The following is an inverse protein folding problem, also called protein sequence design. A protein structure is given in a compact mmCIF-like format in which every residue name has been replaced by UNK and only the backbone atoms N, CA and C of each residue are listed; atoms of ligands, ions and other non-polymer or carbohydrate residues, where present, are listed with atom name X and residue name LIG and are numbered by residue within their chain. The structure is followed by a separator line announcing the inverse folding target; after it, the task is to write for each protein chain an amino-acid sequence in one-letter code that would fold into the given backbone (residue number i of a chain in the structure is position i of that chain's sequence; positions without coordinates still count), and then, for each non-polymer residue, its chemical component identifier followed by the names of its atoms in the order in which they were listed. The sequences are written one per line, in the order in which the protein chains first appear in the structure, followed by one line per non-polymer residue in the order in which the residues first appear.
data_IF_347190335752
#
_entry.id   IF_347190335752
#
_cell.length_a   1.000
_cell.length_b   1.000
_cell.length_c   1.000
_cell.angle_alpha   90.00
_cell.angle_beta   90.00
_cell.angle_gamma   90.00
#
_symmetry.space_group_name_H-M   'P 1'
#
loop_
_entity.id
_entity.type
_entity.pdbx_description
1 polymer ?
#
# COMPACT_ATOMS: atom_id res chain seq x y z
N UNK A 1 10.04 1.08 56.90
CA UNK A 1 10.63 0.55 55.79
C UNK A 1 9.30 0.77 54.87
N UNK A 2 9.25 1.62 53.81
CA UNK A 2 8.40 1.58 52.80
C UNK A 2 8.90 0.41 51.63
N UNK A 3 8.52 -0.20 51.47
CA UNK A 3 8.69 -1.73 50.17
C UNK A 3 8.21 -0.84 48.74
N UNK A 4 8.61 -0.13 48.37
CA UNK A 4 8.74 0.42 46.83
C UNK A 4 8.50 -0.81 46.33
N UNK A 5 7.23 -1.27 45.83
CA UNK A 5 7.23 -2.32 44.46
C UNK A 5 7.24 -1.53 43.32
N UNK A 6 8.66 -1.76 43.01
CA UNK A 6 8.72 -1.73 41.69
C UNK A 6 8.08 -3.36 40.87
N UNK A 7 6.99 -2.12 40.37
CA UNK A 7 6.06 -3.06 39.29
C UNK A 7 7.29 -2.44 38.09
N UNK A 8 8.23 -4.23 37.96
CA UNK A 8 9.32 -4.78 36.62
C UNK A 8 7.89 -4.61 35.42
N UNK A 9 7.86 -3.57 34.71
CA UNK A 9 7.45 -3.25 33.59
C UNK A 9 7.71 -4.81 32.67
N UNK A 10 7.73 -5.93 32.30
CA UNK A 10 7.88 -6.52 31.57
C UNK A 10 7.28 -6.21 30.20
N UNK A 11 9.03 -6.29 30.18
CA UNK A 11 9.64 -5.56 28.74
C UNK A 11 9.79 -6.88 27.39
N UNK A 12 8.77 -7.62 27.45
CA UNK A 12 8.20 -8.78 26.78
C UNK A 12 7.28 -8.42 25.40
N UNK A 13 6.70 -6.67 25.18
CA UNK A 13 6.07 -7.44 23.69
C UNK A 13 7.55 -6.40 22.79
N UNK A 14 7.95 -7.39 22.25
CA UNK A 14 8.74 -7.02 21.65
C UNK A 14 7.84 -6.72 20.18
N UNK A 15 7.30 -5.36 20.24
CA UNK A 15 6.79 -4.57 19.26
C UNK A 15 7.33 -4.90 17.66
N UNK A 16 6.76 -4.76 17.12
CA UNK A 16 7.00 -4.89 15.68
C UNK A 16 8.27 -3.70 15.33
N UNK A 17 9.47 -3.94 15.32
CA UNK A 17 10.29 -2.81 14.36
C UNK A 17 9.90 -1.96 13.71
N UNK A 18 9.39 -2.22 12.62
CA UNK A 18 8.55 -1.38 11.88
C UNK A 18 7.49 -0.44 12.49
N UNK A 19 6.72 -1.23 13.47
CA UNK A 19 5.76 -0.09 14.36
C UNK A 19 6.73 0.91 14.84
N UNK A 20 8.12 0.39 15.62
CA UNK A 20 8.59 1.11 16.69
C UNK A 20 9.32 2.13 15.89
N UNK A 21 9.48 2.23 14.20
CA UNK A 21 10.07 3.50 13.85
C UNK A 21 9.46 4.29 13.32
N UNK A 22 8.07 3.77 13.88
CA UNK A 22 6.93 5.27 13.46
C UNK A 22 7.03 6.47 14.30
N UNK A 23 6.72 7.83 13.71
CA UNK A 23 6.69 8.84 14.83
C UNK A 23 5.46 8.69 15.72
N UNK A 24 5.66 9.04 16.74
CA UNK A 24 4.56 8.29 18.34
C UNK A 24 2.85 9.18 17.74
N UNK A 25 3.02 10.44 17.08
CA UNK A 25 1.63 10.39 17.46
C UNK A 25 0.90 9.67 16.03
N UNK A 26 1.44 9.10 15.38
CA UNK A 26 0.97 8.11 14.19
C UNK A 26 0.74 6.57 15.13
N UNK A 27 2.20 6.10 15.68
CA UNK A 27 1.64 5.25 16.84
C UNK A 27 0.32 5.20 17.90
N UNK A 28 0.06 6.51 18.27
CA UNK A 28 -1.03 6.99 18.80
C UNK A 28 -2.38 7.10 18.19
N UNK A 29 -2.33 7.78 16.81
CA UNK A 29 -3.38 6.86 16.24
C UNK A 29 -3.44 5.74 15.73
N UNK A 30 -3.05 5.31 15.51
CA UNK A 30 -2.84 3.30 14.93
C UNK A 30 -3.60 2.79 16.23
N UNK A 31 -2.95 3.31 17.69
CA UNK A 31 -3.84 2.35 18.74
C UNK A 31 -4.97 2.97 19.01
N UNK A 32 -5.49 4.11 18.49
CA UNK A 32 -6.23 4.82 19.09
C UNK A 32 -7.88 4.07 17.94
N UNK A 33 -7.47 4.26 16.99
CA UNK A 33 -8.06 3.78 15.75
C UNK A 33 -8.45 2.15 16.24
N UNK A 34 -7.75 1.41 16.90
CA UNK A 34 -7.82 0.09 17.20
C UNK A 34 -9.29 -0.09 18.48
N UNK A 35 -8.39 0.84 19.29
CA UNK A 35 -9.47 1.11 20.82
C UNK A 35 -10.49 1.53 20.57
N UNK A 36 -10.92 1.95 19.21
CA UNK A 36 -12.35 2.82 18.75
C UNK A 36 -13.65 1.21 18.47
N UNK A 37 -12.53 0.57 17.37
CA UNK A 37 -13.26 -0.60 17.16
C UNK A 37 -13.51 -2.45 17.84
N UNK A 38 -12.07 -2.35 18.85
CA UNK A 38 -11.86 -3.38 19.72
C UNK A 38 -12.95 -3.66 20.54
N UNK A 39 -13.34 -5.22 20.28
CA UNK A 39 -14.13 -5.97 21.20
C UNK A 39 -13.62 -6.55 21.41
N UNK A 40 -13.61 -6.84 23.34
CA UNK A 40 -13.41 -7.52 24.28
C UNK A 40 -13.56 -9.03 23.82
N UNK A 41 -12.67 -10.10 23.49
CA UNK A 41 -12.85 -11.44 23.59
C UNK A 41 -13.51 -11.34 24.43
N UNK A 42 -15.02 -12.13 24.56
CA UNK A 42 -15.70 -12.89 25.18
C UNK A 42 -15.05 -14.43 25.03
N UNK A 43 -14.06 -14.81 26.26
CA UNK A 43 -13.73 -16.14 25.96
C UNK A 43 -15.50 -16.63 26.63
N UNK A 44 -15.72 -17.00 25.42
CA UNK A 44 -16.87 -18.43 25.82
C UNK A 44 -16.47 -19.00 26.66
N UNK A 45 -16.53 -19.13 28.04
CA UNK A 45 -16.12 -19.41 28.90
C UNK A 45 -16.75 -21.12 28.80
N UNK A 46 -15.69 -22.19 28.20
CA UNK A 46 -16.24 -23.23 27.77
C UNK A 46 -16.26 -24.10 29.19
N UNK A 47 -17.07 -23.65 29.66
CA UNK A 47 -17.53 -24.57 30.99
C UNK A 47 -17.34 -25.80 29.54
N UNK A 48 -15.81 -26.53 29.61
CA UNK A 48 -15.97 -27.91 30.12
C UNK A 48 -16.55 -28.09 30.87
N UNK A 49 -18.27 -28.89 31.00
CA UNK A 49 -18.51 -29.51 31.42
C UNK A 49 -17.67 -31.10 32.10
N UNK A 50 -16.87 -30.47 32.99
CA UNK A 50 -16.69 -31.34 34.20
C UNK A 50 -17.82 -31.86 34.72
N UNK A 51 -18.90 -32.58 33.32
CA UNK A 51 -19.74 -33.27 33.81
C UNK A 51 -19.59 -34.39 35.01
N UNK A 52 -19.25 -34.07 36.08
CA UNK A 52 -19.25 -35.39 36.75
C UNK A 52 -17.88 -36.44 36.90
N UNK A 53 -16.88 -36.58 37.26
CA UNK A 53 -16.11 -37.32 37.82
C UNK A 53 -17.44 -38.48 38.05
N UNK A 54 -17.77 -39.45 37.97
CA UNK A 54 -18.48 -40.64 38.21
C UNK A 54 -17.24 -41.74 38.48
N UNK A 55 -16.62 -41.75 39.48
CA UNK A 55 -15.95 -42.62 39.60
C UNK A 55 -16.57 -44.23 39.73
N UNK A 56 -16.52 -44.84 38.48
CA UNK A 56 -17.38 -46.14 38.03
C UNK A 56 -16.38 -46.92 36.94
N UNK A 57 -15.75 -48.16 37.42
CA UNK A 57 -15.77 -49.01 36.31
C UNK A 57 -14.30 -49.12 35.77
N UNK A 58 -13.38 -49.85 35.79
CA UNK A 58 -12.40 -50.72 35.70
C UNK A 58 -13.37 -51.73 35.14
N UNK A 59 -13.55 -52.49 33.92
CA UNK A 59 -13.83 -53.94 33.41
C UNK A 59 -12.27 -54.52 32.64
N UNK A 60 -11.76 -55.17 33.85
CA UNK A 60 -10.48 -55.99 33.15
C UNK A 60 -11.37 -56.88 32.57
N UNK A 61 -11.47 -57.02 31.53
CA UNK A 61 -11.42 -58.02 30.90
C UNK A 61 -10.30 -58.83 30.59
N UNK A 62 -10.75 -59.88 31.25
CA UNK A 62 -9.20 -61.16 31.79
C UNK A 62 -9.83 -61.91 30.85
N UNK A 63 -8.67 -62.10 29.87
CA UNK A 63 -8.13 -63.25 28.89
C UNK A 63 -8.03 -63.23 28.33
N UNK A 64 -6.65 -63.56 27.31
CA UNK A 64 -5.81 -64.59 27.09
C UNK A 64 -4.12 -64.95 26.73
N UNK A 65 -4.14 -65.89 27.39
CA UNK A 65 -2.65 -66.29 27.54
C UNK A 65 -1.99 -65.82 26.27
N UNK A 66 -0.62 -66.13 26.03
CA UNK A 66 0.30 -65.76 24.88
C UNK A 66 1.84 -65.46 25.41
N UNK A 67 1.89 -66.96 26.12
CA UNK A 67 3.90 -67.16 26.76
C UNK A 67 4.19 -66.23 25.23
N UNK A 68 5.44 -65.22 25.84
CA UNK A 68 6.52 -64.77 24.45
C UNK A 68 7.58 -63.89 24.94
N UNK A 69 8.24 -65.25 25.96
CA UNK A 69 9.69 -64.34 26.40
C UNK A 69 10.24 -63.35 25.10
N UNK A 70 10.43 -62.37 25.16
CA UNK A 70 11.66 -61.05 24.74
C UNK A 70 12.02 -60.38 25.88
N UNK A 71 13.16 -60.35 26.30
CA UNK A 71 14.00 -59.10 27.50
C UNK A 71 14.72 -58.38 26.45
N UNK A 72 14.08 -56.74 26.94
CA UNK A 72 15.25 -55.67 26.74
C UNK A 72 14.92 -55.07 25.77
N UNK A 73 14.51 -54.12 26.17
CA UNK A 73 14.27 -52.86 25.10
C UNK A 73 13.47 -51.73 25.79
N UNK A 74 14.67 -50.48 26.19
CA UNK A 74 14.39 -49.60 26.72
C UNK A 74 13.37 -48.49 26.53
N UNK A 75 12.56 -48.52 27.45
CA UNK A 75 11.29 -47.56 27.18
C UNK A 75 12.10 -46.47 27.40
N UNK A 76 12.78 -45.47 27.11
CA UNK A 76 12.65 -43.94 27.63
C UNK A 76 11.19 -43.79 27.76
N UNK A 77 10.94 -43.57 28.78
CA UNK A 77 10.02 -42.62 28.86
C UNK A 77 10.07 -41.22 28.54
N UNK A 78 9.87 -41.11 27.22
CA UNK A 78 9.66 -40.24 26.38
C UNK A 78 8.26 -38.92 27.37
N UNK A 79 8.64 -38.00 28.15
CA UNK A 79 7.90 -37.26 28.70
C UNK A 79 6.67 -36.63 27.78
N UNK A 80 5.85 -37.58 27.62
CA UNK A 80 4.89 -36.87 26.84
C UNK A 80 4.70 -35.31 26.92
N UNK A 81 5.60 -34.89 26.72
CA UNK A 81 5.29 -32.95 26.45
C UNK A 81 4.25 -32.79 25.55
N UNK A 82 2.98 -32.93 26.68
CA UNK A 82 1.66 -32.08 27.26
C UNK A 82 2.29 -30.93 26.97
N UNK A 83 2.55 -30.29 25.77
CA UNK A 83 2.57 -28.73 25.38
C UNK A 83 1.89 -28.07 26.49
N UNK A 84 2.75 -27.79 27.11
CA UNK A 84 1.74 -26.71 28.58
C UNK A 84 2.00 -25.46 27.42
N UNK A 85 0.38 -25.47 26.71
CA UNK A 85 0.26 -24.51 25.59
C UNK A 85 0.38 -23.31 27.28
N UNK A 86 1.12 -22.62 27.12
CA UNK A 86 1.24 -21.20 28.47
C UNK A 86 0.35 -20.35 27.59
N UNK A 87 -1.33 -20.58 28.23
CA UNK A 87 -1.69 -19.75 28.29
C UNK A 87 -1.38 -18.15 28.63
N UNK A 88 -0.74 -17.91 27.92
CA UNK A 88 -0.60 -16.16 28.08
C UNK A 88 -1.52 -15.62 28.75
N UNK A 89 -1.54 -15.76 29.82
CA UNK A 89 -2.86 -14.76 30.97
C UNK A 89 -1.68 -13.73 31.27
N UNK A 90 -1.53 -12.74 30.09
CA UNK A 90 -1.32 -11.59 29.48
C UNK A 90 -2.85 -10.47 29.49
N UNK A 91 -2.87 -9.97 30.50
CA UNK A 91 -4.56 -9.69 30.93
C UNK A 91 -4.56 -8.44 29.90
N UNK A 92 -4.11 -8.35 28.64
CA UNK A 92 -4.23 -6.67 27.40
C UNK A 92 -4.23 -7.75 26.28
N UNK A 93 -4.06 -8.91 25.65
CA UNK A 93 -4.33 -9.41 24.47
C UNK A 93 -5.61 -9.78 23.95
N UNK A 94 -6.80 -10.10 25.33
CA UNK A 94 -7.98 -10.29 24.65
C UNK A 94 -9.09 -9.10 24.07
N UNK A 95 -8.35 -8.42 22.91
CA UNK A 95 -9.05 -7.54 22.06
C UNK A 95 -8.81 -7.76 20.92
N UNK A 96 -10.11 -7.89 20.27
CA UNK A 96 -9.84 -7.78 18.27
C UNK A 96 -10.51 -7.37 17.46
N UNK A 97 -9.89 -5.99 16.40
CA UNK A 97 -10.84 -5.88 15.28
C UNK A 97 -11.87 -6.96 14.67
N UNK A 98 -13.07 -6.84 14.93
CA UNK A 98 -13.64 -8.08 13.28
C UNK A 98 -13.35 -7.59 12.29
N UNK A 99 -12.98 -8.43 11.45
CA UNK A 99 -13.21 -8.25 9.69
C UNK A 99 -14.00 -6.84 9.06
N UNK A 100 -15.59 -7.47 9.69
CA UNK A 100 -16.30 -6.33 9.13
C UNK A 100 -16.23 -4.94 9.40
N UNK A 101 -15.50 -5.08 10.54
CA UNK A 101 -14.73 -3.17 10.99
C UNK A 101 -14.07 -2.68 10.77
N UNK A 102 -12.99 -3.42 9.91
CA UNK A 102 -11.55 -3.14 9.42
C UNK A 102 -11.91 -1.92 8.69
N UNK A 103 -12.91 -1.83 7.52
CA UNK A 103 -12.58 -0.57 6.79
C UNK A 103 -13.03 0.32 7.59
N UNK A 104 -13.38 0.37 8.62
CA UNK A 104 -13.97 1.33 9.48
C UNK A 104 -12.79 2.20 9.99
N UNK A 105 -12.10 1.51 10.37
CA UNK A 105 -10.94 1.65 11.17
C UNK A 105 -9.63 2.09 10.44
N UNK A 106 -9.76 1.62 9.36
CA UNK A 106 -8.68 2.13 7.78
C UNK A 106 -9.26 3.67 7.69
N UNK A 107 -10.00 4.30 7.46
CA UNK A 107 -10.69 5.48 7.34
C UNK A 107 -10.24 5.95 8.25
N UNK A 108 -10.22 6.07 9.47
CA UNK A 108 -9.87 6.76 11.13
C UNK A 108 -8.68 6.81 10.24
N UNK A 109 -7.78 6.62 10.16
CA UNK A 109 -6.51 6.59 9.39
C UNK A 109 -6.05 7.09 8.24
N UNK A 110 -7.39 7.83 7.83
CA UNK A 110 -7.11 7.67 6.44
C UNK A 110 -6.52 7.21 5.04
N UNK A 111 -6.15 5.76 5.56
CA UNK A 111 -6.23 4.36 4.87
C UNK A 111 -7.07 3.90 3.95
N UNK A 112 -6.40 3.57 2.84
CA UNK A 112 -7.60 3.46 1.55
C UNK A 112 -7.76 1.57 2.06
N UNK A 113 -9.51 1.12 1.67
CA UNK A 113 -9.82 0.15 1.98
C UNK A 113 -9.62 -0.72 0.78
N UNK A 114 -8.91 -0.66 0.18
CA UNK A 114 -8.66 -1.60 -1.11
C UNK A 114 -8.60 -3.30 -0.75
N UNK A 115 -9.01 -4.25 -2.12
CA UNK A 115 -9.67 -5.44 -1.45
C UNK A 115 -8.27 -6.18 -1.11
N UNK A 116 -7.09 -5.96 -1.80
CA UNK A 116 -5.50 -6.59 -1.34
C UNK A 116 -5.51 -6.10 0.50
N UNK A 117 -5.41 -4.79 0.69
CA UNK A 117 -5.12 -5.17 2.08
C UNK A 117 -6.52 -5.31 2.97
N UNK A 118 -7.62 -5.40 2.18
CA UNK A 118 -8.71 -6.54 3.13
C UNK A 118 -8.10 -7.82 2.92
N UNK A 119 -7.52 -8.18 2.10
CA UNK A 119 -6.91 -9.79 1.96
C UNK A 119 -5.83 -10.27 2.83
N UNK A 120 -4.87 -9.17 3.17
CA UNK A 120 -3.90 -9.25 4.27
C UNK A 120 -4.42 -9.09 5.30
N UNK A 121 -5.54 -8.43 5.92
CA UNK A 121 -6.07 -8.46 7.36
C UNK A 121 -6.72 -9.95 7.62
N UNK A 122 -7.03 -10.54 6.41
CA UNK A 122 -8.19 -11.68 6.55
C UNK A 122 -6.97 -12.97 6.57
N UNK A 123 -5.91 -12.78 6.32
CA UNK A 123 -4.74 -13.59 6.73
C UNK A 123 -4.23 -13.75 7.66
N UNK A 124 -4.17 -12.12 8.35
CA UNK A 124 -3.52 -12.00 9.82
C UNK A 124 -4.64 -12.65 10.52
N UNK A 125 -5.97 -12.74 10.56
CA UNK A 125 -6.95 -12.92 11.56
C UNK A 125 -7.34 -14.28 11.57
N UNK A 126 -6.67 -15.10 10.36
CA UNK A 126 -6.95 -16.54 10.44
C UNK A 126 -5.44 -16.89 10.57
N UNK A 127 -5.07 -16.37 11.69
CA UNK A 127 -3.71 -17.07 12.00
C UNK A 127 -2.52 -17.05 10.73
N UNK A 128 -1.45 -16.61 10.85
CA UNK A 128 -0.59 -17.01 9.99
C UNK A 128 0.23 -18.88 10.37
N UNK A 129 -0.26 -19.10 10.38
CA UNK A 129 -0.32 -20.88 10.60
C UNK A 129 -0.90 -21.78 11.89
N UNK A 130 -1.13 -20.61 12.61
CA UNK A 130 -1.60 -21.65 13.76
C UNK A 130 -3.44 -21.53 14.05
N UNK A 131 -4.23 -22.78 13.34
CA UNK A 131 -5.50 -22.84 13.07
C UNK A 131 -6.44 -22.52 14.17
N UNK A 132 -6.67 -22.01 14.80
CA UNK A 132 -8.24 -21.43 15.62
C UNK A 132 -9.10 -20.66 14.57
N UNK A 133 -9.18 -21.64 13.67
CA UNK A 133 -10.92 -20.64 12.73
C UNK A 133 -12.03 -19.95 13.34
N UNK A 134 -11.62 -19.85 14.74
CA UNK A 134 -12.99 -19.62 15.63
C UNK A 134 -12.98 -18.06 15.62
N UNK A 135 -11.75 -17.42 15.35
CA UNK A 135 -11.99 -16.00 15.37
C UNK A 135 -11.43 -15.30 14.48
N UNK A 136 -12.84 -14.80 13.67
CA UNK A 136 -12.86 -13.82 12.49
C UNK A 136 -12.37 -12.31 12.70
N UNK A 137 -10.86 -12.26 13.82
CA UNK A 137 -10.77 -10.59 14.32
C UNK A 137 -9.18 -10.70 13.93
N UNK A 138 -9.08 -9.48 13.92
CA UNK A 138 -7.20 -9.00 13.67
C UNK A 138 -7.14 -8.44 15.03
N UNK A 139 -6.05 -8.73 15.88
CA UNK A 139 -5.26 -9.05 17.28
C UNK A 139 -4.61 -7.50 17.14
N UNK A 140 -4.38 -6.62 18.18
CA UNK A 140 -3.54 -5.69 18.47
C UNK A 140 -2.49 -5.69 17.79
N UNK A 141 -1.63 -6.75 18.07
CA UNK A 141 -0.51 -6.44 16.75
C UNK A 141 -0.28 -6.71 15.11
N UNK A 142 -0.97 -7.44 15.02
CA UNK A 142 -1.49 -7.84 13.76
C UNK A 142 -1.79 -6.71 13.23
N UNK A 143 -2.81 -6.04 13.75
CA UNK A 143 -3.37 -4.52 13.35
C UNK A 143 -2.05 -3.71 13.30
N UNK A 144 -1.32 -3.05 14.74
CA UNK A 144 -0.12 -2.54 14.27
C UNK A 144 0.94 -2.79 13.24
N UNK A 145 1.43 -3.86 13.06
CA UNK A 145 2.11 -4.55 12.16
C UNK A 145 1.74 -4.55 9.91
N UNK A 146 0.47 -4.65 10.44
CA UNK A 146 -0.19 -4.33 8.61
C UNK A 146 -0.03 -2.78 8.92
N UNK A 147 -0.78 -1.98 10.07
CA UNK A 147 -0.77 -0.11 9.50
C UNK A 147 1.04 0.02 9.40
N UNK A 148 2.19 0.13 10.12
CA UNK A 148 3.09 -0.12 10.18
C UNK A 148 3.94 -0.17 8.88
N UNK A 149 3.41 -1.45 7.89
CA UNK A 149 3.92 -1.57 6.66
C UNK A 149 2.92 -1.11 5.42
N UNK A 150 2.25 -0.82 5.38
CA UNK A 150 1.04 0.09 4.44
C UNK A 150 1.89 2.19 4.67
N UNK A 151 2.40 2.24 6.24
CA UNK A 151 2.27 3.81 6.74
C UNK A 151 3.64 3.97 5.86
N UNK A 152 4.49 3.05 5.78
CA UNK A 152 5.95 3.18 5.45
C UNK A 152 6.01 3.23 4.25
N UNK A 153 5.42 2.47 3.35
CA UNK A 153 5.12 2.45 1.76
C UNK A 153 4.61 3.41 1.31
N UNK A 154 4.12 4.75 2.00
CA UNK A 154 3.03 5.86 1.90
C UNK A 154 4.31 7.51 1.49
N UNK A 155 4.98 6.67 3.01
CA UNK A 155 5.99 7.82 2.92
C UNK A 155 6.91 8.06 1.89
N UNK A 156 7.33 7.54 0.91
CA UNK A 156 8.65 6.72 0.28
C UNK A 156 8.00 8.15 -1.09
N UNK A 157 7.23 9.10 -0.77
CA UNK A 157 6.85 10.44 -1.96
C UNK A 157 7.31 11.68 -1.04
N UNK A 158 6.87 12.14 0.06
CA UNK A 158 6.82 13.41 0.61
C UNK A 158 7.95 13.94 1.76
N UNK A 159 8.95 14.38 1.86
CA UNK A 159 10.00 14.87 2.45
C UNK A 159 10.94 14.25 3.17
N UNK A 160 11.99 14.09 2.81
CA UNK A 160 13.15 15.22 3.25
C UNK A 160 13.36 15.22 4.63
N UNK A 161 13.60 14.02 5.04
CA UNK A 161 13.94 13.71 7.09
C UNK A 161 15.42 13.42 6.45
N UNK A 162 15.79 14.89 6.57
CA UNK A 162 17.06 15.02 6.45
C UNK A 162 17.83 14.12 7.12
N UNK A 163 18.49 13.15 6.56
CA UNK A 163 19.55 12.26 7.41
C UNK A 163 20.30 12.85 8.06
N UNK A 164 20.24 12.58 9.14
CA UNK A 164 21.10 12.90 10.61
C UNK A 164 22.46 11.69 9.60
N UNK A 165 23.03 12.08 8.84
CA UNK A 165 24.13 11.74 7.95
C UNK A 165 25.41 12.54 9.19
N UNK A 166 25.47 10.89 10.17
CA UNK A 166 26.96 11.18 10.80
C UNK A 166 28.09 11.03 9.57
N UNK A 167 28.37 12.33 8.54
CA UNK A 167 29.27 11.63 7.55
C UNK A 167 30.35 13.11 8.80
N UNK A 168 31.55 12.32 9.32
CA UNK A 168 32.52 12.74 9.40
C UNK A 168 33.40 13.64 8.40
N UNK A 169 33.52 15.13 8.99
CA UNK A 169 35.13 16.40 8.61
C UNK A 169 35.72 14.84 8.43
N UNK A 170 36.49 14.66 7.41
CA UNK A 170 37.55 15.68 6.85
C UNK A 170 37.90 15.89 5.21
N UNK A 171 38.47 16.92 4.54
CA UNK A 171 39.21 17.03 3.76
C UNK A 171 38.73 16.96 2.35
N UNK A 172 38.71 18.30 1.36
CA UNK A 172 39.27 18.66 0.29
C UNK A 172 39.53 18.30 -0.85
N UNK A 173 38.96 18.52 -1.62
CA UNK A 173 39.45 18.48 -3.05
C UNK A 173 38.23 19.66 -4.19
N UNK A 174 38.73 20.64 -4.41
CA UNK A 174 38.59 21.81 -5.28
C UNK A 174 38.49 20.94 -6.94
N UNK A 175 37.65 20.84 -7.25
CA UNK A 175 37.52 20.86 -8.93
C UNK A 175 36.94 21.87 -9.59
N UNK A 176 37.67 22.01 -10.51
CA UNK A 176 37.19 22.88 -11.54
C UNK A 176 36.15 22.88 -12.13
N UNK A 177 35.04 24.06 -12.50
CA UNK A 177 34.51 24.63 -13.88
C UNK A 177 34.14 23.19 -14.98
N UNK A 178 32.55 22.93 -15.23
CA UNK A 178 32.71 22.77 -16.47
C UNK A 178 31.20 23.65 -16.70
N UNK A 179 30.95 24.95 -17.33
CA UNK A 179 29.96 25.47 -17.86
C UNK A 179 29.51 24.82 -18.95
N UNK A 180 28.10 24.69 -18.98
CA UNK A 180 27.66 24.14 -20.22
C UNK A 180 26.85 25.02 -20.45
N UNK A 181 27.14 25.49 -21.80
CA UNK A 181 26.57 26.11 -22.61
C UNK A 181 25.44 25.57 -23.31
N UNK A 182 24.33 25.54 -22.99
CA UNK A 182 22.54 25.40 -23.62
C UNK A 182 23.00 26.46 -25.36
N UNK A 183 23.44 24.98 -25.97
CA UNK A 183 23.68 25.57 -27.54
C UNK A 183 21.57 25.37 -27.67
N UNK A 184 21.30 26.44 -28.52
CA UNK A 184 19.88 26.73 -29.06
C UNK A 184 20.45 26.42 -30.55
N UNK A 185 19.01 24.88 -30.44
CA UNK A 185 19.02 24.24 -31.84
C UNK A 185 17.66 24.87 -32.73
N UNK A 186 18.03 26.39 -33.29
CA UNK A 186 17.12 26.36 -34.50
C UNK A 186 17.48 26.03 -35.49
N UNK A 187 16.70 26.16 -36.32
CA UNK A 187 16.45 25.43 -38.10
C UNK A 187 16.40 23.72 -37.85
N UNK A 188 15.70 23.44 -39.02
CA UNK A 188 15.36 23.74 -39.89
C UNK A 188 14.20 22.55 -40.94
N UNK A 189 12.77 23.24 -41.10
CA UNK A 189 12.67 23.02 -42.36
C UNK A 189 13.25 22.18 -43.94
N UNK A 190 12.98 20.97 -43.98
CA UNK A 190 12.67 20.68 -45.57
C UNK A 190 11.92 19.27 -45.49
N UNK A 191 10.63 19.60 -46.42
CA UNK A 191 9.75 18.62 -47.40
C UNK A 191 10.74 17.48 -47.73
N UNK A 192 10.01 16.36 -48.13
CA UNK A 192 10.75 15.08 -48.69
C UNK A 192 9.77 14.02 -49.13
N UNK A 193 9.03 14.30 -49.69
CA UNK A 193 8.26 13.13 -50.81
C UNK A 193 9.02 12.48 -51.43
N UNK A 194 9.31 11.14 -51.10
CA UNK A 194 9.73 10.09 -51.57
C UNK A 194 8.64 9.01 -52.06
N UNK A 195 8.48 8.73 -53.25
CA UNK A 195 7.65 7.38 -53.48
C UNK A 195 8.01 6.17 -53.86
N UNK A 196 8.08 5.20 -53.02
CA UNK A 196 8.71 3.95 -53.06
C UNK A 196 7.58 2.70 -53.97
N UNK A 197 7.42 2.84 -55.55
CA UNK A 197 7.09 1.60 -56.11
C UNK A 197 7.99 0.08 -55.61
N UNK A 198 7.36 -0.53 -55.03
CA UNK A 198 8.54 -1.60 -54.98
C UNK A 198 7.96 -3.16 -55.34
N UNK A 199 7.29 -3.58 -56.89
CA UNK A 199 7.27 -4.42 -57.52
C UNK A 199 7.75 -5.80 -57.27
N UNK A 200 7.47 -6.70 -56.48
CA UNK A 200 7.92 -7.49 -56.21
C UNK A 200 7.20 -8.53 -56.28
N UNK A 201 7.07 -9.03 -57.71
CA UNK A 201 6.18 -10.52 -58.20
C UNK A 201 6.83 -11.73 -57.75
N UNK A 202 6.25 -12.37 -56.96
CA UNK A 202 6.70 -13.75 -56.38
C UNK A 202 5.78 -14.77 -56.03
N UNK A 203 5.06 -15.70 -56.57
CA UNK A 203 4.92 -17.35 -56.47
C UNK A 203 4.51 -17.57 -54.83
N UNK A 204 3.00 -17.30 -54.47
CA UNK A 204 2.29 -18.42 -53.89
C UNK A 204 2.89 -19.34 -53.11
N UNK A 205 2.28 -19.51 -51.89
CA UNK A 205 1.97 -20.50 -50.86
C UNK A 205 0.95 -20.22 -49.99
N UNK A 206 -0.16 -20.89 -50.36
CA UNK A 206 -1.36 -20.69 -49.11
C UNK A 206 -1.20 -21.39 -47.99
N UNK A 207 -1.45 -20.30 -46.50
CA UNK A 207 -2.53 -21.02 -45.72
C UNK A 207 -3.10 -20.00 -44.98
N UNK A 208 -4.24 -20.58 -44.82
CA UNK A 208 -5.42 -19.56 -44.22
C UNK A 208 -5.71 -19.54 -42.51
N UNK A 209 -5.67 -18.69 -42.10
CA UNK A 209 -6.79 -18.58 -40.70
C UNK A 209 -6.51 -17.38 -40.09
N UNK A 210 -8.05 -16.42 -40.96
CA UNK A 210 -8.60 -16.00 -39.44
C UNK A 210 -8.16 -14.64 -38.86
N UNK A 211 -8.06 -13.63 -39.62
CA UNK A 211 -8.71 -12.57 -39.81
C UNK A 211 -8.98 -11.97 -38.46
N UNK A 212 -8.62 -10.96 -37.46
CA UNK A 212 -8.88 -10.45 -36.25
C UNK A 212 -7.46 -9.24 -36.16
N UNK A 213 -7.79 -8.42 -36.90
CA UNK A 213 -6.43 -7.26 -36.92
C UNK A 213 -7.81 -6.06 -36.12
N UNK A 214 -7.86 -6.06 -35.14
CA UNK A 214 -8.81 -5.26 -33.90
C UNK A 214 -7.39 -4.11 -33.86
N UNK A 215 -7.61 -2.86 -34.89
CA UNK A 215 -6.88 -1.55 -34.59
C UNK A 215 -7.36 -1.58 -33.45
N UNK A 216 -6.80 -1.10 -32.28
CA UNK A 216 -7.28 0.02 -30.94
C UNK A 216 -7.51 1.12 -31.91
N UNK A 217 -9.30 0.75 -32.25
CA UNK A 217 -9.77 2.58 -32.47
C UNK A 217 -9.73 2.94 -30.83
N UNK A 218 -9.24 3.79 -30.59
CA UNK A 218 -9.05 4.45 -29.41
C UNK A 218 -9.98 5.98 -29.75
N UNK A 219 -11.29 5.37 -29.41
CA UNK A 219 -12.63 5.98 -29.27
C UNK A 219 -12.62 6.26 -27.74
N UNK A 220 -11.57 7.01 -27.31
CA UNK A 220 -11.85 8.13 -26.43
C UNK A 220 -13.47 8.35 -26.52
N UNK A 221 -14.25 8.06 -25.90
CA UNK A 221 -15.43 8.60 -25.89
C UNK A 221 -15.46 10.37 -25.61
N UNK A 222 -15.78 10.93 -27.57
CA UNK A 222 -16.02 12.27 -27.37
C UNK A 222 -17.62 12.39 -26.55
N UNK A 223 -17.26 12.50 -25.07
CA UNK A 223 -18.48 12.66 -24.75
C UNK A 223 -18.90 13.58 -24.56
N UNK A 224 -20.12 14.41 -25.19
CA UNK A 224 -20.69 15.87 -25.12
C UNK A 224 -19.76 16.61 -23.42
N UNK A 225 -19.97 17.65 -23.59
CA UNK A 225 -19.46 18.61 -22.41
C UNK A 225 -20.30 18.70 -21.57
N UNK A 226 -20.79 17.68 -20.60
CA UNK A 226 -21.50 17.50 -19.38
C UNK A 226 -20.34 17.66 -18.39
N UNK A 227 -20.65 18.98 -18.09
CA UNK A 227 -20.11 19.76 -17.50
C UNK A 227 -19.51 18.79 -16.20
N UNK A 228 -17.98 18.18 -16.18
CA UNK A 228 -17.85 17.11 -14.73
C UNK A 228 -18.49 18.37 -13.74
N UNK A 229 -19.58 18.02 -12.89
CA UNK A 229 -19.74 18.10 -11.42
C UNK A 229 -19.36 18.22 -9.99
N UNK A 230 -17.58 18.64 -10.10
CA UNK A 230 -16.85 18.42 -9.29
C UNK A 230 -17.22 19.12 -7.97
N UNK A 231 -17.54 18.81 -6.51
CA UNK A 231 -17.79 19.41 -5.78
C UNK A 231 -17.05 20.81 -4.99
N UNK A 232 -17.76 21.75 -4.41
CA UNK A 232 -16.41 22.75 -4.08
C UNK A 232 -15.31 22.71 -3.24
N UNK A 233 -15.50 21.41 -2.93
CA UNK A 233 -13.82 20.74 -1.97
C UNK A 233 -12.75 20.46 -3.02
N UNK A 234 -13.58 19.12 -4.10
CA UNK A 234 -12.59 18.85 -5.17
C UNK A 234 -12.18 19.60 -5.58
N UNK A 235 -13.21 21.17 -6.13
CA UNK A 235 -12.60 21.87 -7.21
C UNK A 235 -11.38 23.01 -5.89
N UNK A 236 -11.40 22.94 -5.00
CA UNK A 236 -10.31 23.25 -3.92
C UNK A 236 -9.14 22.37 -3.80
N UNK A 237 -9.44 21.16 -4.35
CA UNK A 237 -8.54 20.63 -4.51
C UNK A 237 -7.57 20.48 -5.74
N UNK A 238 -8.47 20.65 -6.54
CA UNK A 238 -8.02 20.58 -7.96
C UNK A 238 -7.12 21.93 -8.16
N UNK A 239 -7.56 23.20 -7.30
CA UNK A 239 -6.75 24.59 -7.48
C UNK A 239 -5.61 24.61 -6.55
N UNK A 240 -5.77 23.71 -5.73
CA UNK A 240 -4.19 23.98 -4.72
C UNK A 240 -3.01 22.97 -5.91
N UNK A 241 -3.63 21.15 -6.59
CA UNK A 241 -2.64 20.82 -7.90
C UNK A 241 -2.40 21.63 -8.53
N UNK A 242 -2.99 22.33 -9.11
CA UNK A 242 -3.00 23.15 -10.19
C UNK A 242 -2.02 24.91 -10.00
N UNK A 243 -1.84 25.01 -8.71
CA UNK A 243 -0.96 25.68 -8.04
C UNK A 243 0.47 25.55 -7.82
N UNK A 244 0.74 24.40 -7.71
CA UNK A 244 1.72 23.55 -7.56
C UNK A 244 2.52 23.51 -8.58
N UNK A 245 1.84 23.80 -10.03
CA UNK A 245 2.62 23.59 -11.26
C UNK A 245 3.22 25.70 -11.29
N UNK A 246 2.59 26.28 -10.57
CA UNK A 246 3.18 27.82 -10.11
C UNK A 246 3.56 28.72 -9.12
N UNK A 247 4.60 28.12 -8.50
CA UNK A 247 5.09 28.20 -7.44
C UNK A 247 5.59 29.63 -6.84
N UNK A 248 5.78 29.97 -8.07
CA UNK A 248 5.84 32.20 -8.97
C UNK A 248 4.92 32.94 -8.19
N UNK A 249 3.30 32.32 -8.82
CA UNK A 249 1.90 32.76 -9.15
C UNK A 249 1.10 32.98 -7.74
N UNK A 250 0.80 34.12 -7.35
CA UNK A 250 -0.29 34.14 -6.29
C UNK A 250 -1.40 33.29 -6.92
N UNK A 251 -2.37 32.85 -6.02
CA UNK A 251 -3.76 32.13 -5.87
C UNK A 251 -4.56 32.65 -6.59
N UNK A 252 -4.78 34.46 -6.36
CA UNK A 252 -5.78 34.89 -7.46
C UNK A 252 -5.40 35.15 -8.80
N UNK A 253 -4.43 34.68 -9.12
CA UNK A 253 -3.94 34.90 -10.48
C UNK A 253 -4.13 33.83 -11.43
N UNK A 254 -4.00 32.47 -10.54
CA UNK A 254 -4.36 30.85 -11.07
C UNK A 254 -5.36 30.34 -12.25
N UNK A 255 -6.30 31.63 -12.39
CA UNK A 255 -7.47 31.06 -13.24
C UNK A 255 -7.21 31.39 -14.81
N UNK A 256 -6.08 32.69 -14.59
CA UNK A 256 -5.53 33.01 -15.90
C UNK A 256 -4.23 32.13 -16.54
N UNK A 257 -3.55 31.48 -15.80
CA UNK A 257 -2.25 30.33 -16.10
C UNK A 257 -2.95 29.26 -16.61
N UNK A 258 -1.72 28.38 -17.32
CA UNK A 258 -2.15 27.56 -18.03
C UNK A 258 -0.77 26.69 -18.24
N UNK A 259 -0.65 25.55 -17.90
CA UNK A 259 0.16 24.62 -17.73
C UNK A 259 0.53 24.33 -18.99
N UNK A 260 2.03 24.63 -19.25
CA UNK A 260 2.40 24.81 -21.10
C UNK A 260 3.43 23.20 -20.46
N UNK A 261 4.38 22.87 -21.55
CA UNK A 261 5.29 21.35 -21.56
C UNK A 261 6.56 21.85 -20.53
N UNK A 262 6.80 23.89 -20.58
CA UNK A 262 7.86 24.19 -20.00
C UNK A 262 7.68 23.74 -18.26
N UNK A 263 6.38 24.40 -17.94
CA UNK A 263 6.08 23.86 -16.46
C UNK A 263 5.74 22.26 -16.22
N UNK A 264 5.19 21.28 -17.09
CA UNK A 264 5.60 20.06 -16.80
C UNK A 264 6.91 19.34 -16.57
N UNK A 265 7.55 19.94 -17.52
CA UNK A 265 9.48 19.50 -17.51
C UNK A 265 9.63 19.58 -16.51
N UNK A 266 9.60 20.85 -16.05
CA UNK A 266 9.67 21.50 -14.93
C UNK A 266 9.60 20.90 -13.55
N UNK A 267 8.04 19.98 -13.59
CA UNK A 267 7.42 19.64 -12.57
C UNK A 267 8.28 18.26 -12.28
N UNK A 268 8.55 17.52 -13.58
CA UNK A 268 9.78 16.13 -14.02
C UNK A 268 10.55 16.84 -13.17
N UNK A 269 11.41 17.95 -13.53
CA UNK A 269 13.11 17.75 -13.35
C UNK A 269 13.20 17.69 -11.74
N UNK A 270 11.38 18.35 -10.63
CA UNK A 270 11.95 18.11 -9.18
C UNK A 270 11.70 17.01 -8.86
N UNK A 271 10.70 16.17 -9.29
CA UNK A 271 10.82 14.84 -8.77
C UNK A 271 11.64 13.98 -9.35
N UNK A 272 13.04 14.08 -10.43
CA UNK A 272 13.78 13.66 -10.76
C UNK A 272 13.33 12.39 -12.01
N UNK A 273 11.94 12.54 -12.54
CA UNK A 273 11.48 11.86 -13.28
C UNK A 273 12.02 12.36 -14.75
N UNK A 274 12.50 11.81 -16.10
CA UNK A 274 12.73 12.01 -16.86
C UNK A 274 11.49 11.75 -17.93
N UNK A 275 11.23 12.58 -18.29
CA UNK A 275 9.98 12.63 -19.39
C UNK A 275 10.50 13.32 -20.51
N UNK A 276 10.33 12.88 -22.21
CA UNK A 276 10.64 13.25 -23.22
C UNK A 276 9.72 14.22 -23.63
N UNK A 277 10.19 15.09 -24.28
CA UNK A 277 9.36 16.31 -24.84
C UNK A 277 8.40 15.85 -26.07
N UNK A 278 8.31 15.05 -26.39
CA UNK A 278 7.42 14.11 -27.19
C UNK A 278 5.91 13.64 -26.30
N UNK A 279 6.58 13.09 -25.58
CA UNK A 279 5.82 12.59 -24.27
C UNK A 279 4.50 13.73 -23.92
N UNK A 280 5.15 15.00 -23.47
CA UNK A 280 4.61 16.11 -22.80
C UNK A 280 3.59 16.43 -23.71
N UNK A 281 4.12 16.68 -24.65
CA UNK A 281 3.43 17.47 -26.51
C UNK A 281 1.83 16.06 -26.09
N UNK A 282 2.14 14.68 -25.98
CA UNK A 282 1.11 14.04 -26.28
C UNK A 282 0.00 13.87 -24.98
N UNK A 283 0.77 14.41 -23.94
CA UNK A 283 -0.46 14.44 -22.61
C UNK A 283 -0.89 15.51 -22.65
N UNK A 284 -0.66 16.84 -23.39
CA UNK A 284 -0.75 18.26 -23.42
C UNK A 284 -2.03 18.11 -24.46
N UNK A 285 -1.72 17.15 -25.39
CA UNK A 285 -3.19 17.41 -26.55
C UNK A 285 -3.88 16.22 -26.21
N UNK A 286 -3.83 15.13 -25.40
CA UNK A 286 -5.09 14.46 -25.15
C UNK A 286 -5.98 14.81 -23.71
N UNK A 287 -5.39 16.17 -23.20
CA UNK A 287 -6.35 16.85 -22.13
C UNK A 287 -6.41 18.27 -22.46
N UNK A 288 -5.58 18.95 -23.42
CA UNK A 288 -6.22 20.29 -23.54
C UNK A 288 -6.87 20.46 -24.58
N UNK A 289 -8.09 21.06 -24.21
CA UNK A 289 -8.90 21.70 -25.61
C UNK A 289 -8.28 22.83 -26.65
N UNK A 290 -7.31 23.51 -25.98
CA UNK A 290 -6.60 23.92 -26.95
C UNK A 290 -6.31 23.66 -28.10
N UNK A 291 -5.79 24.65 -29.01
CA UNK A 291 -4.89 23.95 -30.21
C UNK A 291 -3.48 24.29 -30.22
N UNK A 292 -2.97 25.43 -28.84
CA UNK A 292 -1.72 26.27 -28.85
C UNK A 292 -0.99 24.83 -27.48
N UNK A 293 -1.52 23.88 -27.51
CA UNK A 293 -0.51 23.04 -26.50
C UNK A 293 -0.13 23.30 -25.17
N UNK A 294 -1.47 23.91 -24.67
CA UNK A 294 -1.46 24.52 -23.16
C UNK A 294 -3.05 24.17 -22.86
N UNK A 295 -2.78 23.59 -21.38
CA UNK A 295 -4.00 23.57 -20.77
C UNK A 295 -3.88 24.18 -19.56
N UNK A 296 -5.08 24.77 -19.69
CA UNK A 296 -6.07 25.48 -18.86
C UNK A 296 -6.86 24.88 -17.54
N UNK A 297 -6.88 25.75 -16.22
CA UNK A 297 -7.58 25.47 -15.54
C UNK A 297 -8.90 23.77 -15.86
N UNK A 298 -9.35 24.67 -16.60
CA UNK A 298 -10.90 23.45 -16.92
C UNK A 298 -10.19 22.43 -17.56
N UNK A 299 -9.28 22.61 -18.20
CA UNK A 299 -8.94 21.29 -19.14
C UNK A 299 -8.29 20.39 -17.81
N UNK A 300 -7.52 20.91 -16.84
CA UNK A 300 -6.70 20.42 -15.89
C UNK A 300 -8.11 19.71 -14.67
N UNK A 301 -8.96 20.19 -14.35
CA UNK A 301 -9.74 19.73 -13.45
C UNK A 301 -10.89 18.61 -14.55
N UNK A 302 -10.55 18.49 -15.67
CA UNK A 302 -11.36 17.19 -16.48
C UNK A 302 -10.68 16.11 -16.65
N UNK A 303 -9.10 16.29 -16.57
CA UNK A 303 -8.14 15.62 -16.46
C UNK A 303 -8.31 14.74 -15.24
N UNK A 304 -7.88 15.22 -13.97
CA UNK A 304 -8.50 15.16 -12.54
C UNK A 304 -9.46 13.90 -12.18
N UNK A 305 -10.56 14.34 -12.73
CA UNK A 305 -11.79 13.85 -12.61
C UNK A 305 -11.67 12.43 -13.93
N UNK A 306 -11.52 12.47 -15.18
CA UNK A 306 -10.87 11.45 -15.93
C UNK A 306 -10.14 10.25 -15.56
N UNK A 307 -8.79 10.30 -14.73
CA UNK A 307 -7.55 9.93 -14.01
C UNK A 307 -8.12 9.58 -12.76
N UNK A 308 -9.45 9.78 -12.29
CA UNK A 308 -10.01 9.32 -10.62
C UNK A 308 -8.79 9.70 -9.72
N UNK A 309 -8.40 10.84 -9.97
CA UNK A 309 -7.12 11.64 -8.87
C UNK A 309 -8.14 12.30 -8.10
N UNK A 310 -9.11 12.83 -8.01
CA UNK A 310 -10.06 13.56 -7.36
C UNK A 310 -11.71 12.66 -7.21
N UNK A 311 -11.91 11.69 -6.02
CA UNK A 311 -12.54 10.52 -5.92
C UNK A 311 -13.97 11.67 -5.81
N UNK A 312 -15.16 10.95 -6.90
CA UNK A 312 -16.48 11.89 -7.42
C UNK A 312 -17.02 11.44 -6.36
#
# INVERSE_FOLDING_TARGET
MVSTRQRSRRQDDEDDPAFSTLPAGLRRSIDEAFDTCAVPRTRAFTQQNDELDAPGGFIIDSATVHAGEEPGGFLVVSESSTSRVQGSDIPGDDFYIPLPSIPRTLRLLDLESDDEILGVFRNAASGWGAGNADNEGVNRKDWRAICATLLEGQEGIVLGSEETGVVGMEEDSGSEGDEYQMSVLSSEQEESSDEYHDDISGTAKSNQATSGSRKPSSKFPTSNSDAVHLTAEQRAICKEDFARFFPAVPGAQLDGQRITAHEIMQAALLLKESLKPEEVVEMLQAFSSSKDGSMSFEDFKRMMAQTRMVRS
#
